data_IF_160474199482
#
_entry.id   IF_160474199482
#
_cell.length_a   1.000
_cell.length_b   1.000
_cell.length_c   1.000
_cell.angle_alpha   90.00
_cell.angle_beta   90.00
_cell.angle_gamma   90.00
#
_symmetry.space_group_name_H-M   'P 1'
#
loop_
_entity.id
_entity.type
_entity.pdbx_description
1 polymer ?
#
# COMPACT_ATOMS: atom_id res chain seq x y z
N UNK A 1 -13.03 -14.39 -71.30
CA UNK A 1 -11.85 -14.04 -70.30
C UNK A 1 -12.25 -13.65 -68.61
N UNK A 2 -12.44 -14.04 -67.84
CA UNK A 2 -12.60 -13.89 -66.82
C UNK A 2 -11.23 -14.02 -65.82
N UNK A 3 -10.62 -12.56 -65.46
CA UNK A 3 -10.09 -12.20 -64.66
C UNK A 3 -10.05 -12.42 -63.49
N UNK A 4 -9.06 -13.56 -62.78
CA UNK A 4 -9.30 -13.59 -61.38
C UNK A 4 -8.22 -12.58 -60.71
N UNK A 5 -8.67 -11.89 -59.74
CA UNK A 5 -7.96 -11.19 -58.86
C UNK A 5 -7.82 -11.71 -57.34
N UNK A 6 -6.39 -11.98 -57.41
CA UNK A 6 -6.06 -12.37 -56.23
C UNK A 6 -4.97 -11.69 -55.07
N UNK A 7 -6.43 -11.60 -54.11
CA UNK A 7 -5.90 -10.88 -53.12
C UNK A 7 -4.91 -11.11 -52.54
N UNK A 8 -3.92 -10.87 -52.02
CA UNK A 8 -2.81 -11.29 -50.87
C UNK A 8 -3.10 -10.22 -49.43
N UNK A 9 -3.65 -11.63 -48.66
CA UNK A 9 -3.68 -10.92 -47.44
C UNK A 9 -2.01 -10.73 -46.63
N UNK A 10 -1.84 -9.58 -46.34
CA UNK A 10 -0.62 -9.69 -45.42
C UNK A 10 -1.32 -10.00 -44.19
N UNK A 11 -0.55 -10.97 -43.30
CA UNK A 11 -1.16 -11.09 -41.97
C UNK A 11 0.26 -10.80 -41.17
N UNK A 12 -0.03 -9.39 -40.76
CA UNK A 12 0.51 -8.81 -39.78
C UNK A 12 1.10 -9.54 -38.50
N UNK A 13 1.93 -10.75 -38.57
CA UNK A 13 2.03 -10.94 -36.98
C UNK A 13 2.92 -9.79 -35.82
N UNK A 14 2.44 -9.18 -35.92
CA UNK A 14 2.48 -8.01 -34.01
C UNK A 14 2.87 -9.32 -33.29
N UNK A 15 3.69 -9.49 -33.01
CA UNK A 15 4.50 -10.40 -31.97
C UNK A 15 4.58 -9.24 -30.86
N UNK A 16 3.63 -9.80 -29.78
CA UNK A 16 3.68 -8.93 -28.82
C UNK A 16 4.56 -9.06 -27.88
N UNK A 17 6.37 -8.32 -28.49
CA UNK A 17 6.82 -8.27 -27.51
C UNK A 17 6.63 -7.67 -26.17
N UNK A 18 6.69 -8.67 -24.86
CA UNK A 18 5.91 -7.86 -23.54
C UNK A 18 7.73 -7.49 -23.24
N UNK A 19 7.66 -6.50 -23.33
CA UNK A 19 8.37 -5.43 -22.34
C UNK A 19 8.79 -5.48 -20.87
N UNK A 20 8.72 -6.60 -20.21
CA UNK A 20 9.07 -6.83 -18.84
C UNK A 20 9.29 -5.11 -17.93
N UNK A 21 8.91 -4.90 -17.37
CA UNK A 21 9.61 -3.14 -17.34
C UNK A 21 10.82 -3.48 -16.14
N UNK A 22 11.82 -3.36 -16.86
CA UNK A 22 12.98 -3.53 -16.05
C UNK A 22 13.92 -2.31 -15.64
N UNK A 23 14.40 -2.12 -14.46
CA UNK A 23 15.04 -1.36 -13.66
C UNK A 23 16.59 -1.69 -13.56
N UNK A 24 17.73 -1.01 -14.38
CA UNK A 24 19.01 -0.95 -14.56
C UNK A 24 19.45 -0.97 -13.09
N UNK A 25 20.67 -2.09 -12.67
CA UNK A 25 21.23 -1.36 -11.70
C UNK A 25 22.78 -0.43 -12.09
N UNK A 26 23.04 0.25 -10.90
CA UNK A 26 24.30 0.96 -10.87
C UNK A 26 25.26 1.01 -10.08
N UNK A 27 26.63 1.25 -9.85
CA UNK A 27 27.05 1.56 -8.72
C UNK A 27 26.70 2.60 -8.03
N UNK A 28 26.48 2.62 -6.46
CA UNK A 28 26.44 3.68 -5.73
C UNK A 28 26.62 5.17 -6.13
N UNK A 29 28.12 4.99 -5.99
CA UNK A 29 28.98 6.04 -6.66
C UNK A 29 28.74 6.83 -7.83
N UNK A 30 28.35 6.13 -9.32
CA UNK A 30 27.71 6.58 -10.16
C UNK A 30 26.28 7.40 -9.92
N UNK A 31 26.00 7.36 -8.76
CA UNK A 31 24.53 7.61 -8.52
C UNK A 31 24.65 8.80 -7.17
N UNK A 32 25.89 8.73 -6.97
CA UNK A 32 25.94 10.30 -5.77
C UNK A 32 25.67 9.74 -4.46
N UNK A 33 25.51 8.64 -4.24
CA UNK A 33 25.70 8.23 -2.87
C UNK A 33 27.34 6.70 -3.07
N UNK A 34 28.04 7.07 -1.95
CA UNK A 34 29.14 6.61 -0.91
C UNK A 34 28.59 5.04 -0.87
N UNK A 35 29.17 4.05 -1.41
CA UNK A 35 28.85 2.80 -0.96
C UNK A 35 29.38 2.40 0.32
N UNK A 36 30.78 3.03 1.08
CA UNK A 36 30.75 2.46 2.01
C UNK A 36 29.92 3.26 3.15
N UNK A 37 29.58 4.60 3.22
CA UNK A 37 28.47 5.32 3.60
C UNK A 37 27.00 4.13 4.34
N UNK A 38 26.66 4.07 2.34
CA UNK A 38 25.46 3.01 2.59
C UNK A 38 25.72 1.20 3.22
N UNK A 39 26.49 1.32 3.25
CA UNK A 39 27.28 -0.20 4.08
C UNK A 39 26.47 0.22 5.72
N UNK A 40 26.41 0.88 6.14
CA UNK A 40 25.35 0.94 7.48
C UNK A 40 23.90 0.62 7.17
N UNK A 41 23.27 0.40 6.26
CA UNK A 41 22.02 0.02 5.94
C UNK A 41 21.98 -1.66 6.01
N UNK A 42 23.31 -2.26 5.51
CA UNK A 42 23.34 -3.33 5.99
C UNK A 42 24.13 -3.59 7.53
N UNK A 43 24.57 -2.79 8.11
CA UNK A 43 25.32 -2.91 9.50
C UNK A 43 23.78 -3.10 9.74
N UNK A 44 22.96 -2.28 9.83
CA UNK A 44 21.52 -2.03 10.72
C UNK A 44 20.95 -3.45 10.72
N UNK A 45 21.04 -3.94 9.42
CA UNK A 45 19.88 -5.09 9.02
C UNK A 45 20.52 -6.34 9.57
N UNK A 46 21.73 -6.03 9.83
CA UNK A 46 22.31 -7.66 9.92
C UNK A 46 22.31 -7.29 11.99
N UNK A 47 22.43 -6.10 12.57
CA UNK A 47 22.71 -6.21 13.84
C UNK A 47 21.05 -6.73 14.37
N UNK A 48 20.41 -6.41 13.56
CA UNK A 48 18.64 -6.67 13.75
C UNK A 48 18.39 -8.18 13.81
N UNK A 49 18.97 -8.87 12.84
CA UNK A 49 19.02 -10.14 12.59
C UNK A 49 20.05 -11.09 13.96
N UNK A 50 21.30 -10.84 13.82
CA UNK A 50 22.00 -11.31 15.07
C UNK A 50 21.72 -11.10 16.30
N UNK A 51 20.76 -9.78 17.23
CA UNK A 51 19.82 -9.82 18.11
C UNK A 51 18.47 -10.95 17.89
N UNK A 52 18.18 -11.47 16.97
CA UNK A 52 17.12 -11.95 16.71
C UNK A 52 15.40 -10.97 16.88
N UNK A 53 16.05 -9.66 16.96
CA UNK A 53 14.73 -8.89 16.56
C UNK A 53 13.81 -9.18 15.08
N UNK A 54 13.86 -9.49 14.05
CA UNK A 54 13.23 -9.72 12.99
C UNK A 54 14.02 -11.56 12.25
N UNK A 55 12.98 -12.31 11.49
CA UNK A 55 13.65 -13.40 11.19
C UNK A 55 14.61 -12.97 10.05
N UNK A 56 14.13 -11.89 9.33
CA UNK A 56 14.52 -11.42 7.81
C UNK A 56 14.29 -9.69 7.79
N UNK A 57 15.20 -9.62 6.49
CA UNK A 57 14.68 -8.08 6.32
C UNK A 57 15.56 -8.39 4.72
N UNK A 58 14.61 -7.83 3.63
CA UNK A 58 14.74 -7.07 2.40
C UNK A 58 14.73 -5.73 2.34
N UNK A 59 15.76 -5.07 1.91
CA UNK A 59 15.89 -3.66 1.44
C UNK A 59 16.41 -3.06 -0.22
N UNK A 60 15.61 -2.57 -0.73
CA UNK A 60 15.83 -1.97 -2.30
C UNK A 60 15.82 -0.75 -1.89
N UNK A 61 17.18 -0.19 -3.00
CA UNK A 61 16.74 1.14 -3.17
C UNK A 61 17.33 1.95 -4.53
N UNK A 62 16.48 3.05 -4.93
CA UNK A 62 17.17 3.15 -6.49
C UNK A 62 17.04 4.75 -6.43
N UNK A 63 18.36 5.23 -7.09
CA UNK A 63 18.52 6.72 -6.98
C UNK A 63 18.79 6.72 -8.79
N UNK A 64 18.46 8.18 -9.04
CA UNK A 64 18.15 8.74 -10.49
C UNK A 64 17.48 7.46 -11.59
N UNK A 65 16.60 6.17 -11.07
CA UNK A 65 16.11 5.59 -12.14
C UNK A 65 16.94 4.22 -11.90
N UNK A 66 18.20 3.90 -11.44
CA UNK A 66 19.01 3.04 -10.95
C UNK A 66 18.91 2.59 -9.84
N UNK A 67 19.08 1.06 -9.69
CA UNK A 67 18.99 -0.05 -8.28
C UNK A 67 20.20 0.26 -7.88
N UNK A 68 20.64 0.93 -6.69
CA UNK A 68 22.27 0.99 -6.39
C UNK A 68 22.36 0.38 -5.06
N UNK A 69 21.68 -0.51 -4.80
CA UNK A 69 21.26 -1.28 -3.32
C UNK A 69 20.22 -2.46 -3.29
N UNK A 70 20.31 -3.38 -3.05
CA UNK A 70 19.29 -5.03 -3.10
C UNK A 70 20.19 -5.31 -2.26
N UNK A 71 19.68 -5.68 -1.28
CA UNK A 71 20.30 -7.04 -0.26
C UNK A 71 18.81 -7.78 0.56
N UNK A 72 19.79 -8.93 1.25
CA UNK A 72 18.39 -9.33 1.96
C UNK A 72 19.19 -9.97 3.11
N UNK A 73 18.64 -10.33 4.13
CA UNK A 73 19.62 -10.61 5.45
C UNK A 73 18.67 -11.52 6.34
N UNK A 74 19.00 -12.79 6.66
CA UNK A 74 18.79 -13.62 7.77
C UNK A 74 17.87 -14.78 7.05
N UNK A 75 16.94 -15.50 7.51
CA UNK A 75 16.23 -16.31 7.30
C UNK A 75 15.06 -16.06 7.05
N UNK A 76 14.27 -16.97 6.49
CA UNK A 76 12.91 -17.38 6.05
C UNK A 76 12.10 -16.98 7.43
N UNK A 77 12.38 -18.21 8.26
CA UNK A 77 11.62 -18.07 9.15
C UNK A 77 12.99 -18.46 10.78
N UNK A 78 12.36 -17.87 12.13
CA UNK A 78 13.39 -17.94 13.49
C UNK A 78 13.86 -19.18 13.29
N UNK A 79 12.90 -20.95 13.04
CA UNK A 79 13.02 -21.67 13.17
C UNK A 79 13.93 -22.76 12.34
N UNK A 80 14.30 -22.10 10.80
CA UNK A 80 14.68 -22.86 10.13
C UNK A 80 15.99 -22.38 9.17
N UNK A 81 17.10 -23.02 9.01
CA UNK A 81 17.81 -22.64 8.44
C UNK A 81 18.33 -22.20 6.63
N UNK A 82 17.02 -21.92 6.52
CA UNK A 82 16.57 -21.39 4.89
C UNK A 82 16.90 -20.20 4.86
N UNK A 83 17.81 -19.57 3.95
CA UNK A 83 18.17 -18.31 3.94
C UNK A 83 17.37 -17.56 2.94
N UNK A 84 16.61 -16.43 3.68
CA UNK A 84 15.66 -15.50 2.60
C UNK A 84 16.67 -14.93 1.38
N UNK A 85 15.43 -15.31 0.48
CA UNK A 85 15.72 -14.65 -1.08
C UNK A 85 15.22 -13.24 -1.58
N UNK A 86 16.12 -12.50 -2.19
CA UNK A 86 15.64 -11.38 -2.85
C UNK A 86 13.94 -11.48 -3.16
N UNK A 87 13.86 -12.88 -4.16
CA UNK A 87 12.49 -12.72 -4.71
C UNK A 87 11.40 -13.43 -3.81
N UNK A 88 11.91 -13.71 -2.42
CA UNK A 88 10.88 -14.24 -1.62
C UNK A 88 9.40 -13.04 -2.01
N UNK A 89 8.56 -13.91 -0.99
CA UNK A 89 7.22 -13.16 -0.92
C UNK A 89 6.96 -12.70 0.33
N UNK A 90 6.60 -11.55 0.20
CA UNK A 90 5.72 -10.35 1.77
C UNK A 90 4.58 -10.02 1.26
N UNK A 91 3.99 -10.32 2.82
CA UNK A 91 2.90 -9.19 3.31
C UNK A 91 3.05 -8.12 2.85
N UNK A 92 2.69 -7.28 1.99
CA UNK A 92 2.82 -6.10 2.14
C UNK A 92 1.54 -5.20 2.88
N UNK A 93 0.66 -5.68 3.59
CA UNK A 93 -0.38 -4.97 3.98
C UNK A 93 -1.09 -3.51 3.73
N UNK A 94 -0.65 -2.61 4.41
CA UNK A 94 -1.16 -1.55 3.97
C UNK A 94 -0.65 -0.63 3.03
N UNK A 95 0.78 -1.19 2.50
CA UNK A 95 1.18 -0.78 1.12
C UNK A 95 0.33 -1.28 0.15
N UNK A 96 -0.67 -1.84 0.28
CA UNK A 96 -1.68 -2.28 -1.03
C UNK A 96 -2.46 -1.00 -1.26
N UNK A 97 -2.42 -0.16 -0.19
CA UNK A 97 -3.54 1.29 0.09
C UNK A 97 -3.14 1.87 -1.50
N UNK A 98 -1.47 2.65 -1.72
CA UNK A 98 -1.70 3.09 -2.28
C UNK A 98 -1.61 2.67 -4.00
N UNK A 99 -1.59 1.40 -3.96
CA UNK A 99 -2.38 0.88 -5.50
C UNK A 99 -3.37 0.38 -5.76
N UNK A 100 -4.40 0.24 -4.53
CA UNK A 100 -5.74 0.53 -5.15
C UNK A 100 -6.20 2.13 -5.14
N UNK A 101 -5.99 2.68 -4.50
CA UNK A 101 -6.26 4.19 -4.87
C UNK A 101 -5.62 4.67 -6.06
N UNK A 102 -4.27 4.26 -6.49
CA UNK A 102 -4.37 4.59 -8.40
C UNK A 102 -5.05 3.85 -9.13
N UNK A 103 -5.54 2.70 -8.56
CA UNK A 103 -6.64 1.67 -9.33
C UNK A 103 -8.04 2.75 -9.27
N UNK A 104 -8.20 3.46 -8.49
CA UNK A 104 -9.71 3.89 -8.72
C UNK A 104 -9.71 5.18 -9.38
N UNK A 105 -8.04 5.96 -9.42
CA UNK A 105 -7.94 7.23 -10.13
C UNK A 105 -7.51 7.17 -11.37
N UNK A 106 -7.37 5.96 -11.85
CA UNK A 106 -7.51 5.35 -13.11
C UNK A 106 -8.76 5.39 -13.98
N UNK A 107 -9.80 5.20 -12.79
CA UNK A 107 -11.24 5.36 -13.43
C UNK A 107 -11.84 6.74 -13.71
N UNK A 108 -11.65 7.59 -12.54
CA UNK A 108 -11.26 9.00 -12.52
C UNK A 108 -10.74 9.88 -13.31
N UNK A 109 -9.86 8.94 -14.04
CA UNK A 109 -9.01 9.81 -15.59
C UNK A 109 -10.05 9.68 -16.84
N UNK A 110 -10.96 8.26 -16.50
CA UNK A 110 -11.55 7.35 -17.92
C UNK A 110 -13.12 8.30 -17.55
N UNK A 111 -13.17 9.50 -16.52
CA UNK A 111 -14.58 10.76 -16.43
C UNK A 111 -15.71 9.45 -15.96
N UNK A 112 -15.56 8.10 -15.41
CA UNK A 112 -16.55 7.31 -14.80
C UNK A 112 -17.23 7.70 -13.66
N UNK A 113 -16.59 8.47 -12.75
CA UNK A 113 -17.37 9.49 -11.99
C UNK A 113 -16.42 10.71 -11.50
N UNK A 114 -16.70 11.61 -10.34
CA UNK A 114 -15.98 12.82 -10.13
C UNK A 114 -15.97 11.94 -8.38
N UNK A 115 -14.46 13.26 -8.16
CA UNK A 115 -14.17 12.92 -6.37
C UNK A 115 -15.09 12.95 -5.31
N UNK A 116 -15.96 14.21 -5.77
CA UNK A 116 -17.14 14.39 -4.86
C UNK A 116 -18.63 13.76 -5.02
N UNK A 117 -18.51 13.18 -6.35
CA UNK A 117 -19.78 12.12 -6.40
C UNK A 117 -19.87 11.21 -5.05
N UNK A 118 -20.94 11.32 -4.61
CA UNK A 118 -21.48 10.80 -3.13
C UNK A 118 -20.96 8.98 -3.36
N UNK A 119 -20.70 7.82 -2.09
CA UNK A 119 -20.29 6.86 -2.29
C UNK A 119 -21.88 5.81 -2.68
N UNK A 120 -22.68 6.49 -2.55
CA UNK A 120 -24.35 5.77 -2.13
C UNK A 120 -24.50 6.16 -3.91
N UNK A 121 -23.74 6.96 -4.87
CA UNK A 121 -24.40 6.59 -6.13
C UNK A 121 -24.00 5.49 -6.92
N UNK A 122 -23.33 4.64 -6.35
CA UNK A 122 -21.89 3.67 -6.40
C UNK A 122 -22.16 2.43 -5.98
N UNK A 123 -22.72 2.72 -4.55
CA UNK A 123 -22.64 1.47 -3.24
C UNK A 123 -24.11 2.10 -2.37
N UNK A 124 -25.87 2.03 -2.87
CA UNK A 124 -26.54 2.22 -2.62
C UNK A 124 -26.95 2.36 -1.30
N UNK A 125 -26.22 1.44 -0.55
CA UNK A 125 -26.08 0.54 0.95
C UNK A 125 -25.88 1.33 1.97
N UNK A 126 -24.83 3.04 1.16
CA UNK A 126 -24.44 3.76 2.14
C UNK A 126 -25.32 4.88 2.03
N UNK A 127 -26.72 5.10 1.64
CA UNK A 127 -27.56 6.31 1.63
C UNK A 127 -28.35 6.10 2.85
N UNK A 128 -27.85 5.14 4.05
CA UNK A 128 -28.95 4.67 5.29
C UNK A 128 -27.68 4.96 6.46
N UNK A 129 -26.33 5.62 6.11
CA UNK A 129 -25.40 5.14 7.22
C UNK A 129 -25.83 6.25 8.55
N UNK A 130 -25.49 6.25 9.24
CA UNK A 130 -25.50 7.29 10.26
C UNK A 130 -24.04 7.50 11.00
N UNK A 131 -24.15 8.67 11.58
CA UNK A 131 -23.01 9.40 13.22
C UNK A 131 -23.59 8.49 13.80
N UNK A 132 -22.62 7.85 14.58
CA UNK A 132 -23.19 7.56 16.49
C UNK A 132 -22.41 9.18 17.10
N UNK A 133 -23.16 9.86 17.78
CA UNK A 133 -23.18 11.17 18.62
C UNK A 133 -22.90 10.81 20.03
N UNK A 134 -22.36 12.10 20.12
CA UNK A 134 -21.61 11.64 21.91
C UNK A 134 -22.60 10.82 22.57
N UNK A 135 -23.95 11.59 22.57
CA UNK A 135 -25.17 11.33 23.41
C UNK A 135 -25.79 9.49 23.12
N UNK A 136 -24.78 8.68 22.75
CA UNK A 136 -25.22 7.64 22.18
C UNK A 136 -26.46 7.60 21.01
N UNK A 137 -27.02 8.68 20.72
CA UNK A 137 -27.91 8.56 19.36
C UNK A 137 -27.53 8.47 17.92
N UNK A 138 -28.29 7.79 16.78
CA UNK A 138 -27.55 7.51 15.34
C UNK A 138 -28.28 9.10 14.80
N UNK A 139 -27.55 10.02 14.33
CA UNK A 139 -27.88 11.06 13.42
C UNK A 139 -27.75 10.87 11.89
N UNK A 140 -28.59 12.11 11.57
CA UNK A 140 -27.73 12.02 9.49
C UNK A 140 -26.59 12.55 9.37
N UNK A 141 -25.08 11.92 8.84
CA UNK A 141 -24.61 12.63 8.29
C UNK A 141 -24.76 14.51 8.07
N UNK A 142 -24.01 15.06 8.18
CA UNK A 142 -24.04 16.64 8.04
C UNK A 142 -23.97 16.55 6.24
N UNK A 143 -23.14 16.09 5.55
CA UNK A 143 -22.15 15.74 4.56
C UNK A 143 -22.55 14.28 3.96
N UNK A 144 -22.53 13.99 2.92
CA UNK A 144 -22.66 12.76 2.08
C UNK A 144 -21.02 12.52 2.24
N UNK A 145 -21.04 11.22 2.20
CA UNK A 145 -19.64 10.96 1.55
C UNK A 145 -19.09 10.62 0.45
N UNK A 146 -18.15 11.06 0.18
CA UNK A 146 -17.30 11.15 -1.18
C UNK A 146 -16.58 10.34 -1.54
N UNK A 147 -16.40 10.05 -2.36
CA UNK A 147 -15.42 8.92 -3.11
C UNK A 147 -13.97 9.50 -2.56
N UNK A 148 -13.67 10.91 -3.03
CA UNK A 148 -12.42 11.39 -2.03
C UNK A 148 -12.58 11.60 -0.29
N UNK A 149 -13.32 11.64 -0.08
CA UNK A 149 -13.58 10.95 1.37
C UNK A 149 -12.96 9.73 1.97
N UNK A 150 -13.19 8.79 1.10
CA UNK A 150 -12.38 7.24 1.18
C UNK A 150 -11.14 7.48 0.83
N UNK A 151 -10.55 8.56 -0.10
CA UNK A 151 -9.20 8.72 -0.59
C UNK A 151 -8.39 8.80 0.54
N UNK A 152 -8.83 9.88 1.26
CA UNK A 152 -8.15 10.56 2.07
C UNK A 152 -8.39 10.51 3.76
N UNK A 153 -8.97 8.99 3.67
CA UNK A 153 -9.38 9.03 5.13
C UNK A 153 -10.23 10.05 6.27
N UNK A 154 -11.15 10.77 5.33
CA UNK A 154 -12.33 11.56 5.97
C UNK A 154 -13.64 11.41 6.01
N UNK A 155 -13.99 9.85 5.81
CA UNK A 155 -14.93 9.52 5.44
C UNK A 155 -15.66 8.92 6.86
N UNK A 156 -14.92 8.94 8.32
CA UNK A 156 -15.52 8.71 9.41
C UNK A 156 -15.71 6.66 9.69
N UNK A 157 -14.91 6.57 8.46
CA UNK A 157 -14.72 4.27 8.77
C UNK A 157 -13.70 4.80 9.68
N UNK A 158 -14.18 3.61 10.45
CA UNK A 158 -13.11 2.76 11.48
C UNK A 158 -12.18 1.09 10.81
N UNK A 159 -11.51 0.90 11.40
CA UNK A 159 -10.70 -0.44 11.54
C UNK A 159 -11.29 -1.09 12.84
N UNK A 160 -11.86 -0.28 13.97
CA UNK A 160 -11.96 -1.11 15.02
C UNK A 160 -10.74 -1.11 16.02
N UNK A 161 -10.07 -0.39 15.70
CA UNK A 161 -8.63 -0.56 16.84
C UNK A 161 -8.54 -0.05 18.83
N UNK A 162 -9.91 0.96 18.52
CA UNK A 162 -9.82 1.67 19.87
C UNK A 162 -11.09 1.11 20.74
N UNK A 163 -11.48 1.73 21.78
CA UNK A 163 -12.49 1.69 23.13
C UNK A 163 -13.51 2.35 23.00
N UNK A 164 -13.70 2.77 21.19
CA UNK A 164 -14.62 3.84 20.97
C UNK A 164 -15.80 2.98 20.94
N UNK A 165 -17.37 3.24 20.92
CA UNK A 165 -17.93 2.80 20.74
C UNK A 165 -18.44 2.30 19.54
N UNK A 166 -18.27 3.12 18.71
CA UNK A 166 -17.99 2.99 16.77
C UNK A 166 -16.82 1.83 16.59
N UNK A 167 -15.71 2.13 17.09
CA UNK A 167 -14.56 0.81 16.90
C UNK A 167 -14.76 -0.70 17.09
N UNK A 168 -15.46 -0.49 18.73
CA UNK A 168 -15.91 -1.76 19.20
C UNK A 168 -17.13 -2.59 18.36
N UNK A 169 -17.92 -1.89 17.39
CA UNK A 169 -18.55 -2.50 16.44
C UNK A 169 -18.12 -2.52 15.23
N UNK A 170 -17.28 -2.06 14.56
CA UNK A 170 -16.10 -2.19 13.31
C UNK A 170 -15.47 -3.44 13.88
N UNK A 171 -14.73 -3.98 14.99
CA UNK A 171 -14.42 -4.82 15.68
C UNK A 171 -14.66 -5.88 15.66
N UNK A 172 -16.52 -6.27 15.86
CA UNK A 172 -17.09 -7.08 16.45
C UNK A 172 -17.56 -7.38 15.16
N UNK A 173 -17.87 -6.83 13.76
CA UNK A 173 -18.05 -7.23 12.53
C UNK A 173 -18.21 -8.16 11.57
N UNK A 174 -16.83 -8.49 12.11
CA UNK A 174 -16.24 -9.69 11.16
C UNK A 174 -16.05 -9.14 9.83
N UNK A 175 -15.86 -7.78 9.71
CA UNK A 175 -15.24 -7.48 8.21
C UNK A 175 -14.72 -7.88 7.39
N UNK A 176 -13.45 -8.70 7.68
CA UNK A 176 -12.74 -9.85 6.84
C UNK A 176 -13.03 -10.89 7.10
N UNK A 177 -13.66 -11.65 7.47
CA UNK A 177 -15.16 -12.87 7.52
C UNK A 177 -16.29 -12.59 6.16
N UNK A 178 -16.23 -11.82 5.59
CA UNK A 178 -17.04 -11.86 4.60
C UNK A 178 -16.93 -12.55 3.21
N UNK A 179 -17.68 -13.03 2.82
CA UNK A 179 -17.61 -14.27 1.53
C UNK A 179 -17.97 -12.83 -0.24
N UNK A 180 -17.26 -12.18 -0.21
CA UNK A 180 -16.96 -11.45 -1.07
C UNK A 180 -17.49 -9.80 -0.97
N UNK A 181 -17.42 -9.29 -1.84
CA UNK A 181 -17.44 -7.93 -1.73
C UNK A 181 -18.67 -6.99 -1.30
N UNK A 182 -20.20 -7.50 -1.77
CA UNK A 182 -21.34 -7.42 -1.34
C UNK A 182 -21.87 -7.91 0.08
N UNK A 183 -21.08 -9.17 0.66
CA UNK A 183 -20.94 -9.46 2.02
C UNK A 183 -20.64 -8.15 2.70
N UNK A 184 -20.04 -7.69 2.34
CA UNK A 184 -18.64 -6.92 2.97
C UNK A 184 -19.62 -5.52 2.75
N UNK A 185 -19.60 -5.23 1.91
CA UNK A 185 -20.61 -4.21 1.52
C UNK A 185 -21.84 -3.63 2.68
N UNK A 186 -22.55 -4.49 2.77
CA UNK A 186 -23.60 -5.31 3.67
C UNK A 186 -23.35 -4.64 4.97
N UNK A 187 -22.38 -5.98 5.48
CA UNK A 187 -21.83 -5.40 6.97
C UNK A 187 -21.05 -4.13 7.49
N UNK A 188 -20.55 -3.42 6.74
CA UNK A 188 -19.77 -1.65 6.56
C UNK A 188 -21.08 -0.86 7.03
N UNK A 189 -21.94 -0.78 5.91
CA UNK A 189 -22.76 -0.40 5.55
C UNK A 189 -24.37 -0.27 6.81
N UNK A 190 -24.20 -1.12 7.48
CA UNK A 190 -24.93 -1.07 8.96
C UNK A 190 -23.95 -0.46 9.89
N UNK A 191 -22.97 -0.51 9.69
CA UNK A 191 -22.20 0.10 11.02
C UNK A 191 -21.89 1.83 10.71
N UNK A 192 -21.95 2.54 12.29
CA UNK A 192 -22.21 4.07 12.01
C UNK A 192 -20.69 4.52 11.80
N UNK A 193 -20.88 6.04 11.19
CA UNK A 193 -19.51 6.34 11.73
C UNK A 193 -19.51 7.23 12.66
N UNK A 194 -17.62 6.99 13.22
CA UNK A 194 -17.70 7.82 14.14
C UNK A 194 -17.45 9.29 13.96
N UNK A 195 -18.13 10.03 13.11
CA UNK A 195 -18.17 11.21 12.62
C UNK A 195 -18.59 11.85 11.23
N UNK A 196 -19.18 13.13 10.65
CA UNK A 196 -19.37 13.22 9.49
C UNK A 196 -18.16 13.34 8.52
N UNK A 197 -18.61 12.71 7.67
CA UNK A 197 -17.43 12.59 6.56
C UNK A 197 -17.07 14.34 6.23
N UNK A 198 -15.64 14.37 5.90
CA UNK A 198 -15.00 15.72 5.96
C UNK A 198 -14.36 16.39 7.21
N UNK A 199 -14.88 15.77 8.21
CA UNK A 199 -14.64 16.32 9.64
C UNK A 199 -13.41 16.19 10.60
N UNK A 200 -12.97 15.22 9.79
CA UNK A 200 -11.73 14.31 10.35
C UNK A 200 -10.51 13.98 10.20
N UNK A 201 -9.46 13.62 9.74
CA UNK A 201 -8.71 12.07 9.27
C UNK A 201 -8.72 11.34 10.42
N UNK A 202 -9.63 9.95 10.13
CA UNK A 202 -9.42 8.88 11.06
C UNK A 202 -9.02 7.38 9.54
N UNK A 203 -7.76 6.73 10.09
CA UNK A 203 -7.09 5.75 9.25
C UNK A 203 -8.24 4.85 9.31
N UNK A 204 -8.78 4.23 8.56
CA UNK A 204 -10.08 3.17 8.43
C UNK A 204 -9.88 2.26 7.70
N UNK A 205 -10.80 1.37 7.03
CA UNK A 205 -11.11 0.08 5.83
C UNK A 205 -11.77 1.19 4.40
N UNK A 206 -10.83 2.35 4.65
CA UNK A 206 -11.92 3.08 3.41
C UNK A 206 -11.51 2.65 2.21
N UNK A 207 -10.51 2.10 1.74
CA UNK A 207 -9.28 1.71 1.14
C UNK A 207 -9.85 0.13 0.25
N UNK A 208 -10.66 -0.52 1.46
CA UNK A 208 -11.21 -1.49 1.35
C UNK A 208 -12.66 -1.70 0.37
N UNK A 209 -13.26 0.28 1.21
CA UNK A 209 -14.60 0.11 0.14
C UNK A 209 -13.90 0.96 -1.06
N UNK A 210 -12.82 1.52 -1.69
CA UNK A 210 -12.29 1.94 -2.82
C UNK A 210 -12.03 0.69 -3.25
N UNK A 211 -11.46 -0.22 -2.87
CA UNK A 211 -11.46 -1.47 -3.88
C UNK A 211 -12.66 -2.17 -4.30
N UNK A 212 -13.89 -2.53 -3.74
CA UNK A 212 -14.92 -2.34 -3.71
C UNK A 212 -15.93 -1.44 -4.88
N UNK A 213 -15.65 0.02 -5.20
CA UNK A 213 -15.73 0.98 -5.80
C UNK A 213 -15.09 0.46 -7.17
N UNK A 214 -13.54 0.06 -7.47
CA UNK A 214 -12.92 -0.69 -8.43
C UNK A 214 -13.72 -1.10 -8.99
N UNK A 215 -14.33 -2.50 -8.29
CA UNK A 215 -15.01 -3.75 -9.16
C UNK A 215 -16.58 -2.95 -9.62
N UNK A 216 -17.33 -2.14 -8.96
CA UNK A 216 -18.79 -1.76 -9.04
C UNK A 216 -18.08 -0.47 -10.46
N UNK A 217 -17.61 -0.29 -10.70
CA UNK A 217 -17.24 1.12 -11.47
C UNK A 217 -16.58 0.40 -12.97
N UNK A 218 -15.91 -0.16 -12.60
CA UNK A 218 -14.81 -1.05 -13.95
C UNK A 218 -15.56 -2.50 -14.30
N UNK A 219 -16.74 -2.59 -13.36
CA UNK A 219 -17.17 -4.01 -14.07
C UNK A 219 -15.76 -5.59 -14.04
N UNK A 220 -14.94 -5.28 -13.26
CA UNK A 220 -13.82 -6.01 -13.35
C UNK A 220 -13.56 -6.53 -11.95
N UNK A 221 -13.22 -8.08 -11.50
CA UNK A 221 -12.82 -8.19 -10.04
C UNK A 221 -11.49 -7.64 -9.77
N UNK A 222 -11.49 -6.91 -8.72
CA UNK A 222 -10.14 -6.14 -8.17
C UNK A 222 -9.09 -6.45 -8.55
N UNK A 223 -8.79 -8.50 -8.20
CA UNK A 223 -7.76 -8.89 -8.63
C UNK A 223 -6.89 -8.92 -10.52
N UNK A 224 -8.43 -8.83 -11.07
CA UNK A 224 -7.79 -8.63 -12.16
C UNK A 224 -8.44 -7.36 -13.16
N UNK A 225 -8.74 -6.39 -12.05
CA UNK A 225 -8.46 -5.09 -12.27
C UNK A 225 -6.67 -4.48 -12.23
N UNK A 226 -6.68 -4.89 -11.60
CA UNK A 226 -5.10 -4.26 -10.58
C UNK A 226 -4.00 -5.72 -11.52
N UNK A 227 -4.57 -6.52 -11.99
CA UNK A 227 -3.55 -7.25 -12.61
C UNK A 227 -3.08 -6.82 -14.41
N UNK A 228 -4.59 -6.26 -14.67
CA UNK A 228 -4.92 -6.01 -16.45
C UNK A 228 -3.85 -4.76 -16.49
N UNK A 229 -4.09 -3.37 -15.12
CA UNK A 229 -4.13 -2.20 -15.45
C UNK A 229 -2.48 -1.99 -14.80
N UNK A 230 -2.26 -2.56 -13.96
CA UNK A 230 -1.12 -2.17 -13.30
C UNK A 230 -0.32 -3.07 -13.52
N UNK A 231 -0.46 -4.49 -13.14
CA UNK A 231 0.89 -5.17 -12.53
C UNK A 231 1.09 -6.01 -14.21
N UNK A 232 0.36 -6.23 -15.21
CA UNK A 232 1.07 -6.45 -16.18
C UNK A 232 1.40 -5.87 -17.21
N UNK A 233 1.01 -4.21 -17.52
CA UNK A 233 2.10 -3.51 -17.87
C UNK A 233 3.51 -3.15 -17.13
N UNK A 234 3.58 -3.05 -15.91
CA UNK A 234 4.62 -2.96 -15.12
C UNK A 234 5.49 -4.29 -15.22
N UNK A 235 5.16 -5.22 -15.36
CA UNK A 235 5.63 -6.76 -15.07
C UNK A 235 6.01 -7.13 -13.90
N UNK A 236 5.40 -6.94 -13.39
CA UNK A 236 5.01 -7.44 -11.67
C UNK A 236 4.35 -8.20 -11.49
N UNK A 237 5.23 -9.25 -11.69
CA UNK A 237 4.91 -10.90 -11.78
C UNK A 237 4.48 -11.33 -10.17
N UNK A 238 5.03 -10.83 -9.44
CA UNK A 238 5.05 -11.56 -8.08
C UNK A 238 4.47 -10.62 -7.03
N UNK A 239 3.13 -9.72 -7.71
CA UNK A 239 1.99 -9.11 -7.08
C UNK A 239 0.55 -9.82 -6.74
N UNK A 240 0.12 -10.39 -5.70
CA UNK A 240 -1.02 -10.83 -6.17
C UNK A 240 -1.81 -10.91 -4.60
N UNK A 241 -3.22 -10.98 -4.83
CA UNK A 241 -4.14 -11.33 -3.24
C UNK A 241 -4.26 -12.72 -3.21
N UNK A 242 -4.14 -13.48 -4.32
CA UNK A 242 -3.91 -15.05 -4.20
C UNK A 242 -2.60 -15.71 -4.09
N UNK A 243 -1.96 -16.29 -3.48
CA UNK A 243 -0.33 -16.72 -3.63
C UNK A 243 -1.05 -17.93 -4.78
N UNK A 244 -0.41 -17.74 -6.18
CA UNK A 244 -0.32 -18.96 -6.78
C UNK A 244 0.17 -20.54 -5.85
N UNK A 245 0.05 -21.15 -6.47
CA UNK A 245 0.45 -23.38 -5.73
C UNK A 245 1.87 -23.23 -6.06
N UNK A 246 2.17 -23.03 -7.12
CA UNK A 246 3.67 -23.17 -7.51
C UNK A 246 4.71 -21.90 -6.72
N UNK A 247 3.86 -20.77 -6.00
CA UNK A 247 5.25 -19.80 -5.51
C UNK A 247 4.99 -19.80 -3.85
N UNK A 248 3.78 -20.80 -3.31
CA UNK A 248 4.03 -20.77 -1.85
C UNK A 248 5.45 -21.44 -0.70
N UNK A 249 6.41 -21.87 -1.70
CA UNK A 249 7.25 -22.12 -1.06
C UNK A 249 8.29 -20.55 -0.62
N UNK A 250 8.20 -19.70 -1.57
CA UNK A 250 8.43 -18.40 -1.55
C UNK A 250 7.89 -17.53 -0.46
N UNK A 251 6.75 -17.78 0.05
CA UNK A 251 5.80 -17.08 1.00
C UNK A 251 6.25 -17.03 2.36
N UNK A 252 6.75 -16.56 2.88
CA UNK A 252 7.36 -16.33 3.95
C UNK A 252 6.77 -16.16 5.55
N UNK A 253 6.88 -16.56 6.39
CA UNK A 253 5.84 -16.36 7.80
C UNK A 253 5.87 -15.23 7.93
N UNK A 254 4.73 -15.34 8.90
CA UNK A 254 4.93 -13.88 9.72
C UNK A 254 4.78 -14.33 11.07
N UNK A 255 4.85 -12.93 11.72
CA UNK A 255 5.35 -12.98 13.27
C UNK A 255 4.76 -11.52 13.61
N UNK A 256 4.33 -11.75 15.24
CA UNK A 256 3.58 -10.70 16.36
C UNK A 256 4.81 -10.65 17.06
N UNK A 257 5.05 -9.29 17.81
CA UNK A 257 5.75 -8.99 18.77
C UNK A 257 5.20 -9.29 19.91
N UNK A 258 5.26 -9.82 20.86
CA UNK A 258 4.37 -10.49 21.98
C UNK A 258 5.51 -9.52 22.98
N UNK A 259 4.44 -8.16 23.14
CA UNK A 259 5.29 -7.35 24.73
C UNK A 259 5.58 -8.06 26.10
N UNK A 260 4.53 -9.08 26.07
CA UNK A 260 5.39 -9.44 27.45
C UNK A 260 5.94 -10.64 27.87
N UNK A 261 6.53 -11.25 26.45
CA UNK A 261 7.36 -12.23 26.48
C UNK A 261 8.54 -11.63 25.81
N UNK A 262 8.40 -10.54 25.35
CA UNK A 262 9.72 -9.35 24.41
C UNK A 262 10.15 -10.49 23.27
N UNK A 263 9.42 -11.18 22.86
CA UNK A 263 9.53 -11.92 21.45
C UNK A 263 8.76 -12.17 20.30
N UNK A 264 8.88 -12.72 19.65
CA UNK A 264 8.73 -12.42 17.46
C UNK A 264 7.42 -14.15 18.12
N UNK A 265 6.45 -14.04 18.17
CA UNK A 265 5.58 -15.26 17.98
C UNK A 265 5.01 -15.54 16.19
N UNK A 266 5.53 -16.81 16.07
CA UNK A 266 4.75 -17.19 14.82
C UNK A 266 3.14 -17.04 14.72
N UNK A 267 2.86 -16.49 14.01
CA UNK A 267 1.61 -16.37 13.17
C UNK A 267 1.01 -17.45 12.19
N UNK A 268 0.06 -18.15 11.97
CA UNK A 268 -0.67 -18.66 11.26
C UNK A 268 -0.39 -18.15 9.45
N UNK A 269 0.32 -18.59 8.83
CA UNK A 269 1.03 -18.61 7.85
C UNK A 269 -0.26 -18.06 6.50
N UNK A 270 -1.47 -19.28 6.59
CA UNK A 270 -2.26 -18.62 5.53
C UNK A 270 -3.26 -17.76 6.06
N UNK A 271 -3.45 -17.33 7.09
CA UNK A 271 -4.34 -16.15 7.44
C UNK A 271 -3.96 -14.79 7.68
N UNK A 272 -4.70 -13.91 7.67
CA UNK A 272 -4.08 -12.26 7.99
C UNK A 272 -3.69 -12.29 9.66
N UNK A 273 -4.88 -13.17 10.57
CA UNK A 273 -4.05 -13.05 12.19
C UNK A 273 -4.48 -14.65 12.51
N UNK A 274 -4.06 -14.82 13.27
CA UNK A 274 -4.17 -16.50 14.33
C UNK A 274 -5.62 -16.39 14.13
N UNK A 275 -6.69 -16.08 13.70
CA UNK A 275 -8.45 -16.48 14.01
C UNK A 275 -8.13 -17.23 12.53
N UNK A 276 -9.03 -18.40 11.72
CA UNK A 276 -9.13 -18.36 10.40
C UNK A 276 -10.22 -17.93 10.59
N UNK A 277 -9.83 -17.27 9.09
CA UNK A 277 -10.88 -16.42 8.67
C UNK A 277 -10.80 -16.54 7.34
N UNK A 278 -12.22 -15.89 6.87
CA UNK A 278 -12.54 -16.02 5.16
C UNK A 278 -11.31 -15.07 4.41
N UNK A 279 -9.96 -14.65 5.28
CA UNK A 279 -8.86 -13.32 4.61
C UNK A 279 -7.58 -14.77 4.40
N UNK A 280 -7.79 -15.80 3.92
CA UNK A 280 -6.90 -16.74 3.48
C UNK A 280 -5.81 -15.95 2.39
N UNK A 281 -4.78 -16.33 2.57
CA UNK A 281 -4.12 -15.67 1.14
C UNK A 281 -3.90 -16.41 0.14
N UNK A 282 -4.27 -18.38 0.92
CA UNK A 282 -4.55 -19.00 -0.28
C UNK A 282 -5.75 -19.12 -1.03
N UNK A 283 -6.80 -18.80 -0.75
CA UNK A 283 -8.35 -18.90 -1.32
C UNK A 283 -8.36 -17.53 -0.52
N UNK A 284 -8.50 -16.20 -0.70
CA UNK A 284 -9.37 -15.23 -0.24
C UNK A 284 -10.70 -15.26 -1.05
N UNK A 285 -11.72 -14.92 0.10
CA UNK A 285 -13.08 -15.46 -0.77
C UNK A 285 -13.40 -13.26 -0.81
N UNK A 286 -12.56 -12.52 0.12
CA UNK A 286 -12.89 -11.14 0.28
C UNK A 286 -11.67 -10.64 -0.38
N UNK A 287 -11.36 -10.01 -1.31
CA UNK A 287 -10.54 -8.94 -1.38
C UNK A 287 -10.16 -7.84 -1.03
N UNK A 288 -9.05 -7.78 0.15
CA UNK A 288 -9.00 -6.52 1.08
C UNK A 288 -7.92 -5.50 0.30
N UNK A 289 -8.78 -4.57 -0.41
CA UNK A 289 -8.42 -3.42 -0.92
C UNK A 289 -7.25 -2.40 0.09
N UNK A 290 -7.84 -2.59 1.54
CA UNK A 290 -7.24 -2.21 2.45
C UNK A 290 -5.51 -2.18 3.00
N UNK A 291 -5.81 -4.07 2.70
CA UNK A 291 -3.79 -4.65 2.78
C UNK A 291 -3.87 -5.80 2.28
N UNK A 292 -4.58 -6.36 1.17
CA UNK A 292 -4.64 -7.79 0.90
C UNK A 292 -3.16 -8.32 -0.01
N UNK A 293 -2.84 -7.45 -0.43
CA UNK A 293 -1.61 -8.01 -1.18
C UNK A 293 -0.68 -8.94 -0.72
N UNK A 294 -0.33 -9.51 -1.62
CA UNK A 294 1.45 -10.04 -1.71
C UNK A 294 2.55 -9.36 -2.60
N UNK A 295 3.31 -9.29 -2.07
CA UNK A 295 4.15 -8.64 -3.05
C UNK A 295 5.66 -9.33 -2.53
N UNK A 296 7.05 -8.80 -3.45
CA UNK A 296 8.73 -8.62 -3.34
C UNK A 296 8.67 -7.41 -3.49
N UNK A 297 9.96 -7.35 -2.64
CA UNK A 297 10.15 -5.96 -2.76
C UNK A 297 10.85 -5.33 -4.48
N UNK A 298 11.49 -5.98 -4.89
CA UNK A 298 11.49 -5.94 -7.10
C UNK A 298 9.93 -5.44 -7.38
N UNK A 299 8.86 -5.93 -7.21
CA UNK A 299 7.69 -5.87 -7.54
C UNK A 299 7.36 -4.21 -7.34
N UNK A 300 7.73 -4.09 -6.11
CA UNK A 300 6.78 -2.84 -5.35
C UNK A 300 7.98 -1.83 -5.54
N UNK A 301 9.24 -2.08 -5.40
CA UNK A 301 9.96 -0.95 -6.53
C UNK A 301 10.23 -0.27 -7.76
N UNK A 302 9.55 -1.48 -8.88
CA UNK A 302 9.00 -0.91 -9.99
C UNK A 302 7.49 -0.41 -10.11
N UNK A 303 6.59 -0.49 -9.11
CA UNK A 303 5.65 0.45 -8.92
C UNK A 303 6.21 1.77 -8.16
N UNK A 304 6.87 1.70 -7.56
CA UNK A 304 7.16 3.18 -7.09
C UNK A 304 8.35 3.65 -8.20
N UNK A 305 8.84 3.44 -8.73
CA UNK A 305 10.05 3.82 -9.73
C UNK A 305 8.55 4.35 -10.93
N UNK A 306 7.76 3.75 -11.34
CA UNK A 306 6.66 4.35 -12.19
C UNK A 306 6.06 5.63 -12.01
N UNK A 307 5.59 5.60 -10.37
CA UNK A 307 5.42 6.91 -9.74
C UNK A 307 6.33 7.98 -9.83
N UNK A 308 7.77 7.70 -9.46
CA UNK A 308 8.69 8.47 -9.36
C UNK A 308 8.64 9.43 -10.98
N UNK A 309 8.44 8.40 -11.45
CA UNK A 309 8.82 8.68 -13.15
C UNK A 309 7.13 9.02 -13.82
N UNK A 310 6.56 9.93 -13.06
CA UNK A 310 5.49 10.62 -13.40
C UNK A 310 4.06 9.49 -13.91
N UNK A 311 4.15 8.78 -13.55
CA UNK A 311 3.12 7.34 -13.44
C UNK A 311 3.58 6.32 -14.59
N UNK A 312 4.87 6.92 -15.26
CA UNK A 312 5.30 5.69 -16.68
C UNK A 312 6.40 4.92 -16.49
N UNK A 313 6.84 3.87 -16.73
CA UNK A 313 7.76 3.00 -16.85
C UNK A 313 8.28 2.50 -18.26
N UNK A 314 8.97 2.44 -18.73
CA UNK A 314 9.74 1.34 -19.92
C UNK A 314 8.44 2.04 -21.07
N UNK A 315 7.62 2.61 -20.76
CA UNK A 315 6.64 3.00 -22.20
C UNK A 315 5.01 2.48 -21.68
N UNK A 316 5.32 1.70 -20.38
CA UNK A 316 4.03 1.45 -19.84
C UNK A 316 3.67 2.36 -18.79
N UNK A 317 2.70 3.36 -19.15
CA UNK A 317 1.91 4.56 -18.56
C UNK A 317 0.97 4.08 -17.46
N UNK A 318 0.71 3.94 -16.12
CA UNK A 318 -0.48 3.28 -15.28
C UNK A 318 -1.60 4.50 -15.05
N UNK A 319 -0.66 5.91 -15.00
CA UNK A 319 -1.14 7.03 -14.55
C UNK A 319 -1.07 7.99 -15.21
N UNK A 320 -1.59 9.27 -15.40
CA UNK A 320 -1.21 10.58 -15.78
C UNK A 320 -0.36 11.59 -14.74
N UNK A 321 0.69 12.02 -15.16
CA UNK A 321 1.37 13.03 -14.48
C UNK A 321 0.23 13.85 -13.68
N UNK A 322 -0.64 14.67 -14.16
CA UNK A 322 -1.56 15.91 -13.61
C UNK A 322 -2.59 14.98 -12.33
N UNK A 323 -2.59 13.32 -12.60
CA UNK A 323 -3.64 12.74 -11.78
C UNK A 323 -2.70 12.58 -10.68
N UNK A 324 -1.84 12.07 -10.97
CA UNK A 324 -0.74 11.54 -9.80
C UNK A 324 -0.06 12.66 -8.99
N UNK A 325 0.43 13.93 -9.52
CA UNK A 325 0.59 15.21 -8.93
C UNK A 325 -0.49 15.71 -7.98
N UNK A 326 -2.17 15.57 -8.37
CA UNK A 326 -3.13 15.26 -7.51
C UNK A 326 -3.01 14.79 -6.39
N UNK A 327 -2.88 13.15 -6.86
CA UNK A 327 -2.54 12.42 -5.56
C UNK A 327 -1.65 12.72 -4.16
N UNK A 328 -0.20 12.98 -4.60
CA UNK A 328 0.68 13.42 -3.97
C UNK A 328 0.79 14.75 -3.12
N UNK A 329 -0.10 15.19 -3.38
CA UNK A 329 -1.15 17.20 -3.12
C UNK A 329 -1.84 16.69 -1.71
N UNK A 330 -1.70 17.08 -0.69
CA UNK A 330 -2.30 17.78 0.38
C UNK A 330 -4.09 17.80 -0.06
N UNK A 331 -4.56 16.73 0.34
CA UNK A 331 -6.19 16.52 0.00
C UNK A 331 -6.75 16.37 1.32
N UNK A 332 -6.88 16.31 2.28
CA UNK A 332 -6.99 16.98 3.88
C UNK A 332 -7.81 18.33 3.32
N UNK A 333 -9.39 18.31 4.05
CA UNK A 333 -10.31 19.38 3.80
C UNK A 333 -9.51 20.62 4.72
N UNK A 334 -9.92 21.80 5.15
CA UNK A 334 -9.45 22.87 5.34
C UNK A 334 -9.47 22.49 7.20
N UNK A 335 -8.18 22.80 7.94
CA UNK A 335 -8.63 22.57 9.34
C UNK A 335 -8.52 21.19 9.66
N UNK A 336 -8.16 20.17 9.13
CA UNK A 336 -8.14 18.68 8.83
C UNK A 336 -6.68 18.31 9.03
N UNK A 337 -6.36 17.93 10.61
CA UNK A 337 -4.75 17.82 10.06
C UNK A 337 -4.68 16.00 10.19
N UNK A 338 -3.78 15.09 10.04
CA UNK A 338 -3.21 13.82 9.88
C UNK A 338 -2.86 13.85 11.14
N UNK A 339 -3.56 12.71 11.51
CA UNK A 339 -3.70 12.26 13.30
C UNK A 339 -2.82 10.74 12.98
N UNK A 340 -2.12 10.33 11.92
CA UNK A 340 -1.75 9.02 11.88
C UNK A 340 -2.36 7.81 11.85
N UNK A 341 -1.54 6.88 11.83
CA UNK A 341 -2.19 5.06 11.24
C UNK A 341 -2.69 4.70 12.37
N UNK A 342 -2.79 4.82 13.88
CA UNK A 342 -2.94 4.24 15.16
C UNK A 342 -4.54 4.28 15.36
N UNK A 343 -5.34 5.17 14.80
CA UNK A 343 -6.52 5.35 15.52
C UNK A 343 -7.02 6.12 16.43
N UNK A 344 -5.43 6.32 17.28
CA UNK A 344 -5.59 7.48 18.10
C UNK A 344 -4.46 8.91 17.72
N UNK A 345 -5.47 9.92 18.19
CA UNK A 345 -4.43 11.52 17.38
C UNK A 345 -3.04 11.02 17.95
N UNK A 346 -2.10 11.36 17.35
CA UNK A 346 -0.44 11.56 17.37
C UNK A 346 -0.34 13.00 17.49
N UNK A 347 -0.32 13.70 18.52
CA UNK A 347 -0.12 15.37 18.48
C UNK A 347 0.78 15.61 17.95
N UNK A 348 1.95 15.06 18.25
CA UNK A 348 3.45 15.14 17.62
C UNK A 348 3.72 15.42 15.90
N UNK A 349 2.85 14.83 14.60
CA UNK A 349 3.04 14.86 13.82
C UNK A 349 2.43 16.69 13.40
N UNK A 350 1.51 17.44 14.36
CA UNK A 350 1.01 18.77 13.57
C UNK A 350 1.16 18.70 12.15
N UNK A 351 1.42 19.90 11.57
CA UNK A 351 1.27 20.10 9.85
C UNK A 351 2.42 19.77 9.12
N UNK A 352 3.42 18.79 9.54
CA UNK A 352 4.92 18.23 9.31
C UNK A 352 4.12 16.85 8.74
N UNK A 353 3.48 16.52 8.68
CA UNK A 353 2.74 15.36 7.54
C UNK A 353 1.33 15.72 6.97
N UNK A 354 1.34 16.01 6.21
CA UNK A 354 -0.32 15.96 5.29
C UNK A 354 -0.84 14.33 4.90
N UNK A 355 -2.14 14.72 3.93
CA UNK A 355 -2.21 13.36 3.52
C UNK A 355 -3.21 13.62 2.01
N UNK A 356 -2.62 12.71 0.80
CA UNK A 356 -3.27 13.36 0.11
C UNK A 356 -3.81 11.82 -0.89
N UNK A 357 -4.13 11.17 -1.61
CA UNK A 357 -5.16 10.38 -2.08
C UNK A 357 -4.72 8.85 -1.99
N UNK A 358 -4.18 8.66 -0.83
CA UNK A 358 -3.76 7.17 -0.60
C UNK A 358 -2.29 6.81 -0.19
N UNK A 359 -1.31 8.31 -0.17
CA UNK A 359 -0.07 8.41 0.70
C UNK A 359 -0.04 9.93 1.74
N UNK A 360 0.48 9.66 2.22
CA UNK A 360 1.24 10.34 3.55
C UNK A 360 2.36 10.87 2.52
N UNK A 361 2.37 12.02 3.10
CA UNK A 361 2.95 13.55 2.38
C UNK A 361 4.28 14.15 3.49
N UNK A 362 5.16 14.21 3.71
CA UNK A 362 5.98 14.56 4.01
C UNK A 362 5.91 16.46 3.90
N UNK A 363 5.82 17.54 4.88
CA UNK A 363 5.57 18.28 4.66
C UNK A 363 6.33 19.55 5.45
N UNK A 364 7.03 19.07 6.59
CA UNK A 364 8.07 19.52 7.29
C UNK A 364 9.23 18.60 7.71
N UNK A 365 10.39 18.15 7.26
CA UNK A 365 11.30 17.15 7.38
C UNK A 365 11.47 17.77 8.79
N UNK A 366 12.09 18.84 8.90
CA UNK A 366 12.79 19.52 10.42
C UNK A 366 12.30 19.28 11.49
N UNK A 367 10.81 19.58 11.46
CA UNK A 367 9.74 19.67 12.72
C UNK A 367 10.11 17.54 13.23
N UNK A 368 9.92 17.34 12.00
CA UNK A 368 9.41 15.16 12.17
C UNK A 368 11.51 14.88 13.03
N UNK A 369 12.51 15.81 12.62
CA UNK A 369 13.81 15.57 13.19
C UNK A 369 13.91 14.04 11.91
N UNK A 370 13.84 14.37 11.50
CA UNK A 370 14.10 13.26 10.06
C UNK A 370 14.60 13.55 8.67
N UNK A 371 15.64 12.84 8.32
CA UNK A 371 16.15 12.94 7.09
C UNK A 371 14.82 13.15 5.91
N UNK A 372 15.18 13.73 4.56
CA UNK A 372 14.16 13.95 3.74
C UNK A 372 13.94 15.00 2.96
N UNK A 373 12.98 15.11 2.20
CA UNK A 373 12.52 16.64 1.96
C UNK A 373 11.10 16.59 1.49
N UNK A 374 10.76 18.14 1.47
CA UNK A 374 9.61 18.28 1.74
C UNK A 374 8.62 18.30 0.21
N UNK A 375 7.83 17.24 -0.07
CA UNK A 375 7.11 16.39 -0.65
C UNK A 375 7.50 14.98 -0.77
N UNK A 376 8.27 14.59 -0.06
CA UNK A 376 8.67 12.97 0.11
C UNK A 376 6.88 12.53 0.77
N UNK A 377 6.69 11.59 -0.44
CA UNK A 377 5.52 10.55 0.02
C UNK A 377 5.72 9.22 0.18
N UNK A 378 4.57 8.93 0.82
CA UNK A 378 5.16 7.35 1.64
C UNK A 378 4.00 6.64 2.37
N UNK A 379 3.95 5.59 2.47
CA UNK A 379 2.90 4.60 3.48
C UNK A 379 3.90 3.21 3.92
N UNK A 380 3.31 2.68 4.75
CA UNK A 380 3.87 1.40 5.45
C UNK A 380 2.34 -0.01 5.68
N UNK A 381 3.21 -1.25 5.88
CA UNK A 381 2.67 -1.94 5.99
C UNK A 381 2.33 -3.13 7.51
N UNK A 382 1.16 -3.42 8.00
CA UNK A 382 1.35 -3.84 9.57
C UNK A 382 2.16 -3.94 10.12
N UNK A 383 3.34 -5.16 9.16
CA UNK A 383 3.70 -5.66 9.72
C UNK A 383 5.47 -5.55 9.87
N UNK A 384 5.47 -3.89 9.49
CA UNK A 384 6.98 -3.06 9.35
C UNK A 384 7.74 -3.40 8.14
N UNK A 385 6.56 -3.46 6.94
CA UNK A 385 6.98 -3.05 5.51
C UNK A 385 6.74 -1.61 5.69
N UNK A 386 7.85 -1.16 4.62
CA UNK A 386 7.52 0.32 4.26
C UNK A 386 8.20 0.73 3.02
N UNK A 387 8.05 2.03 2.51
CA UNK A 387 8.28 2.62 1.74
C UNK A 387 8.87 3.93 1.51
N UNK A 388 9.33 4.71 1.08
CA UNK A 388 8.84 6.14 0.55
C UNK A 388 9.74 6.53 -0.61
N UNK A 389 9.29 7.65 -1.23
CA UNK A 389 9.58 8.23 -2.76
C UNK A 389 10.33 9.49 -2.28
N UNK A 390 11.27 10.13 -2.26
CA UNK A 390 11.52 11.65 -2.70
C UNK A 390 11.76 11.90 -3.86
N UNK A 391 10.88 12.80 -4.14
CA UNK A 391 11.18 13.49 -5.77
C UNK A 391 12.31 14.24 -5.51
N UNK A 392 12.87 15.01 -4.89
CA UNK A 392 13.95 15.87 -4.90
C UNK A 392 15.56 15.66 -5.04
N UNK A 393 15.25 14.35 -3.70
CA UNK A 393 16.24 13.23 -3.87
C UNK A 393 16.39 12.65 -5.13
N UNK A 394 15.57 12.44 -6.04
CA UNK A 394 15.45 11.38 -7.20
C UNK A 394 15.25 9.62 -6.32
N UNK A 395 15.17 9.44 -5.11
CA UNK A 395 15.50 8.31 -4.08
C UNK A 395 13.97 7.51 -4.03
N UNK A 396 14.14 6.35 -3.81
CA UNK A 396 13.03 5.27 -3.76
C UNK A 396 13.89 4.40 -2.46
N UNK A 397 13.47 3.60 -1.55
CA UNK A 397 13.55 3.00 -0.81
C UNK A 397 12.25 2.00 -0.55
N UNK A 398 12.52 0.58 -0.85
CA UNK A 398 11.07 -0.56 -0.05
C UNK A 398 11.83 -1.18 0.81
N UNK A 399 11.71 -1.14 1.68
CA UNK A 399 11.93 -2.45 2.69
C UNK A 399 11.17 -3.26 3.26
N UNK A 400 11.33 -4.82 3.33
CA UNK A 400 10.41 -5.77 3.90
C UNK A 400 10.79 -6.33 4.80
N UNK A 401 9.97 -6.54 6.21
CA UNK A 401 10.10 -7.32 6.90
C UNK A 401 8.57 -7.91 7.20
N UNK A 402 8.35 -9.26 8.03
CA UNK A 402 7.21 -9.47 8.40
C UNK A 402 7.21 -9.65 10.02
N UNK A 403 6.87 -8.31 10.79
CA UNK A 403 6.89 -8.37 12.25
C UNK A 403 5.47 -7.64 12.64
N UNK A 404 4.43 -7.91 12.73
CA UNK A 404 3.82 -6.90 13.89
C UNK A 404 3.73 -6.34 15.20
N UNK A 405 2.93 -5.67 15.27
CA UNK A 405 3.27 -5.23 16.66
C UNK A 405 4.77 -4.59 16.61
N UNK A 406 5.72 -4.60 15.42
CA UNK A 406 7.17 -4.08 15.75
C UNK A 406 7.46 -2.86 16.59
N UNK A 407 8.31 -3.13 17.48
CA UNK A 407 8.76 -1.72 18.33
C UNK A 407 10.04 -1.21 18.02
N UNK A 408 10.71 -1.87 17.09
CA UNK A 408 12.08 -1.51 16.53
C UNK A 408 11.56 -0.21 15.79
N UNK A 409 12.39 0.98 15.52
CA UNK A 409 12.71 2.27 14.85
C UNK A 409 13.38 1.74 13.20
N UNK A 410 13.41 0.65 12.81
CA UNK A 410 13.93 0.12 11.92
C UNK A 410 13.92 1.18 10.57
N UNK A 411 12.39 1.34 10.06
CA UNK A 411 11.89 2.66 9.10
C UNK A 411 12.94 3.99 9.66
N UNK A 412 13.16 4.49 10.83
CA UNK A 412 13.73 5.72 11.27
C UNK A 412 15.40 5.45 10.87
N UNK A 413 15.96 4.49 11.15
CA UNK A 413 17.72 3.82 11.28
C UNK A 413 17.63 3.94 9.90
N UNK A 414 16.53 2.89 9.14
CA UNK A 414 17.23 3.04 7.29
C UNK A 414 17.49 3.88 7.10
N UNK A 415 16.23 5.26 7.20
CA UNK A 415 16.50 6.86 6.46
C UNK A 415 17.35 7.11 6.93
N UNK A 416 17.93 7.42 7.83
CA UNK A 416 18.38 8.10 8.37
C UNK A 416 19.94 7.29 7.54
N UNK A 417 20.37 6.67 7.78
CA UNK A 417 21.20 5.86 6.85
C UNK A 417 21.30 5.88 5.21
N UNK A 418 20.19 5.94 4.93
CA UNK A 418 20.30 6.14 3.14
C UNK A 418 20.44 7.61 2.83
N UNK A 419 19.87 8.33 3.75
CA UNK A 419 20.58 10.07 3.30
C UNK A 419 21.36 10.58 3.71
N UNK A 420 22.21 9.95 5.13
CA UNK A 420 23.76 10.10 5.35
C UNK A 420 24.88 9.47 4.28
N UNK A 421 24.68 8.52 3.60
CA UNK A 421 25.09 7.67 2.08
C UNK A 421 25.54 9.09 0.79
N UNK A 422 24.48 9.97 1.06
CA UNK A 422 24.62 10.60 -0.26
C UNK A 422 26.08 11.82 -0.43
N UNK A 423 26.18 11.68 -1.42
CA UNK A 423 27.33 12.85 -1.77
C UNK A 423 27.30 14.03 -2.35
N UNK A 424 27.30 15.65 -1.53
CA UNK A 424 26.57 16.21 -1.80
C UNK A 424 27.86 17.16 -2.69
#
# INVERSE_FOLDING_TARGET
>A
MKKFYSTLLIIINLSQFSITAQIDYSSPEEQGISSNRLNEVSRISKNLIDDNKVSNITTIINRNGKIVYFQSFGKREFESDKVIKKNDLYRIYSMTKPIVSLAIMQLYERELFQLDDPVEKFLPEFSKIKVLSDDGSLKNPKEMMTIKNLLNHTAGLSYGWTYHPVDQKYYNAGLYDSKGSDDFISRVSNLPLRFSPGEKFYYSIATDVLGVLVEKISGEPLDQYLKKHIFDPLGMVDTFFKVPVNKRDRFIPNYSYNQKTKKAEKLNNEYFSNKPSSRSYYNPEFLSGGGGLVSTAKDFMIFAESLRNNGELNGARIINEETLNSMIKNQLPNGVEFTGSSGEPQNWYGDSIKFGLGFGIINDPEYLKSSGSVGEYFWSGAAGTFFWIDPEKEIIVVTLIQLMNNPYPIRHQIKEAVYQSLIE
#
